data_IF_194237711774
#
_entry.id   IF_194237711774
#
_cell.length_a   1.000
_cell.length_b   1.000
_cell.length_c   1.000
_cell.angle_alpha   90.00
_cell.angle_beta   90.00
_cell.angle_gamma   90.00
#
_symmetry.space_group_name_H-M   'P 1'
#
loop_
_entity.id
_entity.type
_entity.pdbx_description
1 polymer ?
#
# COMPACT_ATOMS: atom_id res chain seq x y z
N UNK A 1 19.35 -13.16 9.66
CA UNK A 1 18.81 -12.29 8.92
C UNK A 1 19.15 -10.99 8.70
N UNK A 2 18.62 -10.02 9.73
CA UNK A 2 19.36 -8.94 9.96
C UNK A 2 20.65 -8.77 9.66
N UNK A 3 21.46 -9.45 10.31
CA UNK A 3 22.55 -9.11 10.56
C UNK A 3 23.43 -9.69 9.02
N UNK A 4 23.08 -10.48 8.19
CA UNK A 4 22.71 -11.17 7.10
C UNK A 4 22.99 -9.87 5.82
N UNK A 5 21.78 -9.26 6.10
CA UNK A 5 21.56 -7.69 5.34
C UNK A 5 22.45 -7.13 5.97
N UNK A 6 22.87 -6.68 6.95
CA UNK A 6 24.00 -5.86 6.61
C UNK A 6 25.30 -5.94 6.34
N UNK A 7 25.47 -7.59 6.05
CA UNK A 7 26.67 -7.93 5.83
C UNK A 7 26.49 -8.02 3.76
N UNK A 8 25.09 -7.77 3.18
CA UNK A 8 25.23 -7.72 2.23
C UNK A 8 24.88 -9.49 1.04
N UNK A 9 24.80 -10.14 2.69
CA UNK A 9 24.74 -11.58 2.26
C UNK A 9 22.86 -11.96 2.08
N UNK A 10 22.07 -10.69 1.91
CA UNK A 10 20.67 -11.20 2.28
C UNK A 10 19.84 -11.04 1.02
N UNK A 11 18.71 -11.34 0.71
CA UNK A 11 17.85 -11.29 0.15
C UNK A 11 18.08 -9.91 -0.51
N UNK A 12 17.59 -10.21 -2.54
CA UNK A 12 17.86 -9.84 -3.66
C UNK A 12 17.30 -7.64 -2.97
N UNK A 13 15.95 -8.05 -2.60
CA UNK A 13 14.89 -7.27 -2.46
C UNK A 13 14.32 -7.56 -1.29
N UNK A 14 14.60 -5.67 -0.46
CA UNK A 14 14.22 -5.56 1.17
C UNK A 14 13.96 -4.62 1.47
N UNK A 15 12.47 -4.21 2.19
CA UNK A 15 12.04 -3.38 3.04
C UNK A 15 12.58 -3.61 4.43
N UNK A 16 12.88 -2.36 5.31
CA UNK A 16 12.80 -2.71 6.59
C UNK A 16 11.29 -1.96 6.90
N UNK A 17 10.83 -2.33 7.77
CA UNK A 17 9.98 -1.34 8.35
C UNK A 17 9.71 -1.80 9.99
N UNK A 18 9.67 -0.78 10.79
CA UNK A 18 8.99 -0.92 12.33
C UNK A 18 7.79 -0.35 12.64
N UNK A 19 7.09 -1.92 13.25
CA UNK A 19 5.71 -2.04 13.30
C UNK A 19 5.28 -2.61 12.22
N UNK A 20 3.57 -2.57 12.79
CA UNK A 20 2.87 -2.80 11.68
C UNK A 20 1.42 -2.10 11.26
N UNK A 21 0.78 -2.04 10.58
CA UNK A 21 0.01 -1.55 10.61
C UNK A 21 -1.65 -2.98 10.91
N UNK A 22 -2.20 -2.74 11.70
CA UNK A 22 -3.23 -4.17 12.53
C UNK A 22 -4.57 -3.54 12.61
N UNK A 23 -5.97 -4.43 12.06
CA UNK A 23 -7.52 -4.13 12.26
C UNK A 23 -7.79 -4.79 13.02
N UNK A 24 -8.79 -4.56 13.66
CA UNK A 24 -9.64 -5.29 14.47
C UNK A 24 -10.28 -6.26 13.58
N UNK A 25 -11.10 -7.39 14.19
CA UNK A 25 -12.01 -8.09 13.73
C UNK A 25 -13.38 -6.77 12.68
N UNK A 26 -12.98 -7.60 11.29
CA UNK A 26 -14.02 -6.90 10.76
C UNK A 26 -13.66 -5.75 10.21
N UNK A 27 -12.89 -5.01 10.96
CA UNK A 27 -12.69 -3.64 10.71
C UNK A 27 -12.16 -3.28 9.02
N UNK A 28 -11.47 -4.06 8.54
CA UNK A 28 -10.53 -3.63 7.07
C UNK A 28 -11.81 -4.32 6.41
N UNK A 29 -12.86 -5.02 6.60
CA UNK A 29 -13.77 -5.19 5.54
C UNK A 29 -15.22 -3.86 5.21
N UNK A 30 -14.86 -3.66 6.55
CA UNK A 30 -15.94 -2.61 6.91
C UNK A 30 -15.34 -0.94 6.65
N UNK A 31 -14.24 -1.31 6.45
CA UNK A 31 -13.79 -0.15 5.56
C UNK A 31 -13.91 0.23 4.76
N UNK A 32 -13.25 -1.04 4.01
CA UNK A 32 -13.48 -1.04 2.25
C UNK A 32 -14.67 -0.91 2.29
N UNK A 33 -15.88 -1.34 2.60
CA UNK A 33 -17.25 -1.15 2.19
C UNK A 33 -17.81 0.24 2.13
N UNK A 34 -17.15 1.23 3.34
CA UNK A 34 -17.31 2.77 3.27
C UNK A 34 -16.70 3.33 2.16
N UNK A 35 -15.39 2.26 1.67
CA UNK A 35 -14.90 3.34 0.63
C UNK A 35 -13.83 4.19 0.99
N UNK A 36 -13.34 3.98 2.50
CA UNK A 36 -12.33 4.76 2.94
C UNK A 36 -11.23 3.94 2.97
N UNK A 37 -11.02 2.79 2.03
CA UNK A 37 -9.50 2.08 1.56
C UNK A 37 -9.99 1.68 0.03
N UNK A 38 -8.78 2.20 -0.43
CA UNK A 38 -8.93 1.83 -1.79
C UNK A 38 -8.40 0.31 -2.09
N UNK A 39 -8.48 -0.73 -2.78
CA UNK A 39 -7.69 -1.80 -3.06
C UNK A 39 -6.91 -2.28 -4.01
N UNK A 40 -5.88 -2.37 -4.62
CA UNK A 40 -5.68 -2.52 -5.83
C UNK A 40 -4.27 -4.11 -5.88
N UNK A 41 -4.73 -4.55 -6.89
CA UNK A 41 -4.07 -5.71 -7.10
C UNK A 41 -2.53 -5.63 -6.28
N UNK A 42 -1.69 -7.32 -5.72
CA UNK A 42 -0.12 -6.87 -5.60
C UNK A 42 1.01 -6.52 -6.77
N UNK A 43 1.71 -5.66 -6.81
CA UNK A 43 2.84 -5.23 -7.43
C UNK A 43 4.14 -5.05 -6.91
N UNK A 44 4.92 -6.65 -6.97
CA UNK A 44 6.52 -6.15 -6.75
C UNK A 44 7.43 -4.93 -6.79
N UNK A 45 6.53 -4.16 -7.74
CA UNK A 45 7.35 -2.99 -8.53
C UNK A 45 6.86 -1.68 -7.52
N UNK A 46 5.93 -1.87 -7.33
CA UNK A 46 5.24 -0.64 -6.31
C UNK A 46 5.90 -1.02 -5.12
N UNK A 47 6.04 -2.16 -4.97
CA UNK A 47 6.27 -2.37 -3.23
C UNK A 47 7.87 -2.51 -2.86
N UNK A 48 9.33 -2.56 -3.96
CA UNK A 48 10.47 -2.88 -3.97
C UNK A 48 11.09 -1.62 -5.10
N UNK A 49 10.28 -1.51 -6.43
CA UNK A 49 11.08 -0.27 -7.45
C UNK A 49 10.68 0.45 -7.46
N UNK A 50 9.16 1.49 -6.41
CA UNK A 50 9.34 2.56 -6.53
C UNK A 50 9.48 3.49 -5.30
N UNK A 51 9.86 4.43 -5.42
CA UNK A 51 9.78 5.65 -4.57
C UNK A 51 8.90 5.69 -3.70
N UNK A 52 8.83 6.20 -2.33
CA UNK A 52 8.13 6.64 -1.62
C UNK A 52 6.65 7.49 -2.11
N UNK A 53 7.27 8.69 -2.88
CA UNK A 53 6.42 9.70 -3.27
C UNK A 53 6.02 9.46 -3.93
N UNK A 54 6.34 8.54 -5.16
CA UNK A 54 5.76 7.99 -6.13
C UNK A 54 4.36 6.91 -6.37
N UNK A 55 4.76 6.52 -4.99
CA UNK A 55 3.80 5.35 -4.45
C UNK A 55 2.06 5.66 -4.93
N UNK A 56 1.98 6.41 -3.92
CA UNK A 56 0.27 6.56 -4.10
C UNK A 56 -0.14 7.27 -5.66
N UNK A 57 0.50 7.87 -6.17
CA UNK A 57 0.27 8.09 -7.61
C UNK A 57 0.06 6.51 -8.44
N UNK A 58 1.32 6.10 -8.41
CA UNK A 58 1.01 4.85 -9.51
C UNK A 58 -0.01 4.28 -8.71
N UNK A 59 -0.01 3.26 -7.62
CA UNK A 59 -0.71 2.80 -6.85
C UNK A 59 -2.57 3.06 -7.57
N UNK A 60 -2.80 4.40 -7.48
CA UNK A 60 -4.16 5.01 -8.22
C UNK A 60 -4.18 4.74 -9.27
N UNK A 61 -2.86 5.23 -10.11
CA UNK A 61 -2.77 4.77 -11.74
C UNK A 61 -3.06 3.43 -12.40
N UNK A 62 -2.43 2.65 -11.08
CA UNK A 62 -3.00 1.01 -11.32
C UNK A 62 -4.31 0.60 -11.14
N UNK A 63 -5.07 1.30 -10.60
CA UNK A 63 -6.47 0.92 -10.50
C UNK A 63 -7.09 1.46 -11.38
N UNK A 64 -6.63 2.76 -12.31
CA UNK A 64 -7.56 3.44 -12.88
C UNK A 64 -7.98 4.57 -12.38
N UNK A 65 -8.21 4.94 -11.08
CA UNK A 65 -8.15 5.98 -10.61
C UNK A 65 -7.32 7.27 -10.96
N UNK A 66 -7.66 8.38 -11.60
CA UNK A 66 -7.42 9.70 -11.32
C UNK A 66 -7.41 10.54 -9.69
N UNK A 67 -6.29 10.64 -8.82
CA UNK A 67 -6.48 11.32 -7.77
C UNK A 67 -7.62 12.49 -7.62
N UNK A 68 -7.88 13.27 -8.72
CA UNK A 68 -8.80 14.08 -9.19
C UNK A 68 -10.24 13.66 -8.62
N UNK A 69 -10.47 12.65 -9.28
CA UNK A 69 -12.05 11.67 -8.66
C UNK A 69 -11.93 10.97 -7.51
N UNK A 70 -11.23 11.33 -6.30
CA UNK A 70 -11.10 11.38 -5.10
C UNK A 70 -11.86 12.13 -4.25
N UNK A 71 -13.22 12.44 -3.92
CA UNK A 71 -14.07 12.99 -3.29
C UNK A 71 -14.08 12.58 -1.92
N UNK A 72 -13.64 13.59 -1.09
CA UNK A 72 -13.83 13.74 0.44
C UNK A 72 -15.15 13.26 0.72
N UNK A 73 -16.25 12.93 -0.19
CA UNK A 73 -17.02 12.66 0.18
C UNK A 73 -17.38 11.21 -0.05
N UNK A 74 -17.79 10.40 1.02
CA UNK A 74 -18.15 9.30 0.93
C UNK A 74 -19.73 8.68 0.33
N UNK A 75 -19.91 9.19 -0.73
CA UNK A 75 -21.27 9.21 -1.45
C UNK A 75 -22.40 8.21 -1.11
N UNK A 76 -22.79 8.07 0.23
CA UNK A 76 -24.27 7.59 0.00
C UNK A 76 -25.05 7.97 -0.53
N UNK A 77 -26.14 7.09 -1.30
CA UNK A 77 -27.52 7.67 -1.97
C UNK A 77 -28.08 6.57 -1.94
#
# INVERSE_FOLDING_TARGET
VLECIAKDEGPSHKIIALGYAGWSALQLDREIQENSWLVVEPDPTLIYETNADDLWHKALKKLGVDPQFLSTVAGHA
#
